data_IF_497107185006
#
_entry.id   IF_497107185006
#
_cell.length_a   1.000
_cell.length_b   1.000
_cell.length_c   1.000
_cell.angle_alpha   90.00
_cell.angle_beta   90.00
_cell.angle_gamma   90.00
#
_symmetry.space_group_name_H-M   'P 1'
#
loop_
_entity.id
_entity.type
_entity.pdbx_description
1 polymer ?
#
# COMPACT_ATOMS: atom_id res chain seq x y z
N UNK A 1 12.64 46.22 28.15
CA UNK A 1 12.43 44.80 28.49
C UNK A 1 11.48 44.34 27.30
N UNK A 2 10.37 45.11 26.71
CA UNK A 2 9.34 45.21 25.97
C UNK A 2 10.10 44.51 24.29
N UNK A 3 11.10 45.18 23.43
CA UNK A 3 11.64 44.99 22.54
C UNK A 3 12.32 43.53 22.98
N UNK A 4 13.13 42.88 23.92
CA UNK A 4 13.93 41.44 23.93
C UNK A 4 12.60 40.39 23.80
N UNK A 5 11.85 40.65 24.57
CA UNK A 5 10.46 40.15 24.53
C UNK A 5 9.91 39.80 23.12
N UNK A 6 9.71 40.91 22.22
CA UNK A 6 9.12 40.39 21.13
C UNK A 6 10.35 40.00 20.13
N UNK A 7 11.92 39.91 20.11
CA UNK A 7 12.69 39.44 19.63
C UNK A 7 12.65 37.95 19.96
N UNK A 8 12.65 38.02 21.45
CA UNK A 8 12.49 36.19 21.69
C UNK A 8 11.35 35.63 20.76
N UNK A 9 9.87 36.20 21.20
CA UNK A 9 9.06 35.56 20.01
C UNK A 9 9.15 35.09 18.57
N UNK A 10 9.88 36.92 17.88
CA UNK A 10 10.09 36.42 16.84
C UNK A 10 11.23 34.88 16.42
N UNK A 11 12.17 35.06 16.79
CA UNK A 11 12.78 34.24 17.10
C UNK A 11 12.04 32.58 17.17
N UNK A 12 11.52 32.46 18.05
CA UNK A 12 10.46 31.15 18.58
C UNK A 12 9.48 30.79 17.57
N UNK A 13 8.70 31.67 16.76
CA UNK A 13 7.95 31.80 15.75
C UNK A 13 8.69 31.27 14.28
N UNK A 14 9.58 31.71 14.13
CA UNK A 14 10.62 31.62 13.10
C UNK A 14 11.25 29.79 13.05
N UNK A 15 11.69 29.33 14.00
CA UNK A 15 12.12 28.29 14.40
C UNK A 15 10.84 27.07 14.55
N UNK A 16 9.62 27.29 14.79
CA UNK A 16 8.24 26.54 14.37
C UNK A 16 8.31 26.46 13.22
N UNK A 17 8.00 27.76 12.34
CA UNK A 17 7.72 27.37 10.56
C UNK A 17 8.76 26.66 10.12
N UNK A 18 10.65 27.06 10.42
CA UNK A 18 11.23 26.06 9.91
C UNK A 18 11.09 24.39 10.16
N UNK A 19 10.40 24.30 11.42
CA UNK A 19 9.67 22.82 11.70
C UNK A 19 8.96 22.77 11.06
N UNK A 20 7.35 23.10 10.72
CA UNK A 20 6.58 23.15 10.10
C UNK A 20 6.48 22.66 8.61
N UNK A 21 7.41 23.74 7.98
CA UNK A 21 8.15 23.35 6.72
C UNK A 21 9.16 21.95 6.09
N UNK A 22 9.34 21.77 7.24
CA UNK A 22 10.65 20.56 7.37
C UNK A 22 9.91 19.26 7.20
N UNK A 23 8.66 18.99 8.23
CA UNK A 23 8.00 18.06 8.31
C UNK A 23 6.35 18.22 6.61
N UNK A 24 6.45 19.11 6.14
CA UNK A 24 5.75 18.76 4.92
C UNK A 24 6.64 18.64 4.05
N UNK A 25 8.05 18.68 4.05
CA UNK A 25 8.57 18.10 3.08
C UNK A 25 8.98 16.83 3.12
N UNK A 26 9.29 16.58 4.50
CA UNK A 26 8.89 14.84 4.63
C UNK A 26 8.02 14.36 4.85
N UNK A 27 6.53 14.75 4.63
CA UNK A 27 5.43 14.13 3.98
C UNK A 27 5.40 13.79 2.15
N UNK A 28 5.74 15.09 1.80
CA UNK A 28 5.96 14.98 -0.11
C UNK A 28 7.41 13.97 -0.56
N UNK A 29 8.17 14.07 0.46
CA UNK A 29 9.20 12.88 0.18
C UNK A 29 8.78 11.56 0.11
N UNK A 30 7.91 11.45 1.28
CA UNK A 30 7.48 10.01 1.34
C UNK A 30 6.24 9.47 0.57
N UNK A 31 5.54 10.88 0.14
CA UNK A 31 4.35 10.88 -0.70
C UNK A 31 5.04 10.15 -2.08
N UNK A 32 6.46 11.18 -2.87
CA UNK A 32 6.34 10.28 -4.47
C UNK A 32 7.42 9.46 -4.16
N UNK A 33 8.16 9.16 -2.82
CA UNK A 33 8.65 7.28 -3.12
C UNK A 33 7.40 6.23 -2.94
N UNK A 34 6.29 6.41 -2.25
CA UNK A 34 5.76 5.49 -2.25
C UNK A 34 4.87 5.53 -4.45
N UNK A 35 5.18 6.78 -4.87
CA UNK A 35 4.66 6.72 -5.88
C UNK A 35 5.56 6.18 -7.33
N UNK A 36 6.76 6.08 -6.82
CA UNK A 36 7.83 5.80 -7.18
C UNK A 36 7.88 4.06 -7.06
N UNK A 37 7.76 3.19 -6.00
CA UNK A 37 7.62 2.14 -5.14
C UNK A 37 6.22 1.38 -5.94
N UNK A 38 5.30 2.18 -6.19
CA UNK A 38 3.94 1.58 -7.29
C UNK A 38 4.80 2.02 -8.78
N UNK A 39 5.19 2.93 -9.25
CA UNK A 39 5.57 2.65 -10.69
C UNK A 39 6.60 1.43 -11.04
N UNK A 40 7.64 1.62 -10.30
CA UNK A 40 8.63 0.59 -10.59
C UNK A 40 7.83 -0.99 -10.39
N UNK A 41 6.86 -1.34 -9.09
CA UNK A 41 6.07 -2.75 -9.12
C UNK A 41 5.50 -2.76 -10.53
N UNK A 42 4.93 -1.97 -10.97
CA UNK A 42 4.38 -1.91 -12.10
C UNK A 42 4.71 -2.39 -13.66
N UNK A 43 6.33 -2.15 -13.40
CA UNK A 43 7.34 -2.54 -14.36
C UNK A 43 7.36 -3.64 -14.19
N UNK A 44 7.72 -4.48 -13.03
CA UNK A 44 8.01 -6.01 -12.52
C UNK A 44 6.97 -6.73 -13.05
N UNK A 45 5.70 -6.10 -12.45
CA UNK A 45 4.58 -6.83 -12.98
C UNK A 45 4.40 -7.61 -14.56
N UNK A 46 4.42 -6.26 -15.05
CA UNK A 46 4.70 -6.22 -16.83
C UNK A 46 6.03 -7.65 -17.09
N UNK A 47 7.16 -7.24 -17.04
CA UNK A 47 8.28 -8.61 -17.05
C UNK A 47 7.85 -9.53 -16.84
N UNK A 48 7.71 -9.61 -16.04
CA UNK A 48 7.30 -11.04 -14.80
C UNK A 48 5.82 -11.56 -15.95
N UNK A 49 4.85 -11.20 -16.32
CA UNK A 49 3.70 -11.60 -16.90
C UNK A 49 4.47 -11.83 -19.13
N UNK A 50 5.17 -10.97 -19.08
CA UNK A 50 5.89 -10.89 -20.68
C UNK A 50 6.58 -12.17 -20.47
N UNK A 51 7.64 -12.46 -19.55
CA UNK A 51 8.49 -13.75 -19.67
C UNK A 51 7.39 -14.89 -19.46
N UNK A 52 6.84 -15.20 -18.36
CA UNK A 52 5.87 -16.46 -18.44
C UNK A 52 4.64 -16.34 -19.55
N UNK A 53 4.20 -15.19 -20.75
CA UNK A 53 4.07 -15.62 -22.11
C UNK A 53 5.19 -16.00 -23.13
N UNK A 54 5.89 -15.70 -23.02
CA UNK A 54 7.10 -16.11 -23.76
C UNK A 54 7.97 -17.64 -23.84
N UNK A 55 7.16 -18.35 -22.75
CA UNK A 55 7.99 -19.37 -22.69
C UNK A 55 6.71 -20.25 -22.32
N UNK A 56 5.91 -21.13 -23.16
CA UNK A 56 4.58 -22.04 -22.71
C UNK A 56 5.73 -23.21 -22.67
N UNK A 57 6.31 -23.34 -22.03
CA UNK A 57 6.82 -24.59 -21.47
C UNK A 57 6.79 -25.24 -19.87
N UNK A 58 5.49 -26.27 -19.98
CA UNK A 58 4.58 -27.02 -18.93
C UNK A 58 5.43 -27.36 -17.98
N UNK A 59 6.57 -27.43 -17.93
CA UNK A 59 7.51 -28.24 -17.01
C UNK A 59 8.05 -26.86 -15.72
N UNK A 60 8.07 -25.85 -16.40
CA UNK A 60 8.46 -24.93 -15.10
C UNK A 60 7.78 -24.58 -13.54
N UNK A 61 8.38 -24.77 -12.72
CA UNK A 61 8.00 -25.07 -11.40
C UNK A 61 8.42 -22.98 -11.15
N UNK A 62 6.97 -22.33 -10.55
CA UNK A 62 7.16 -21.65 -10.45
C UNK A 62 8.26 -21.16 -9.46
N UNK A 63 8.97 -20.46 -9.88
CA UNK A 63 9.81 -20.01 -8.51
C UNK A 63 9.19 -18.58 -8.48
N UNK A 64 8.99 -18.84 -6.90
CA UNK A 64 8.20 -17.78 -6.14
C UNK A 64 9.50 -16.71 -5.73
N UNK A 65 10.68 -16.96 -5.47
CA UNK A 65 11.67 -15.87 -5.42
C UNK A 65 12.04 -15.10 -6.19
N UNK A 66 12.26 -15.64 -7.51
CA UNK A 66 12.26 -15.07 -8.65
C UNK A 66 11.12 -13.85 -9.07
N UNK A 67 10.28 -14.36 -8.88
CA UNK A 67 9.02 -13.39 -8.86
C UNK A 67 8.28 -12.29 -7.65
N UNK A 68 9.48 -12.17 -6.46
CA UNK A 68 9.15 -11.53 -5.27
C UNK A 68 9.72 -10.06 -5.97
N UNK A 69 8.82 -9.03 -5.17
CA UNK A 69 8.79 -7.57 -5.75
C UNK A 69 7.87 -7.25 -4.50
N UNK A 70 8.35 -5.75 -4.01
CA UNK A 70 7.95 -5.20 -2.82
C UNK A 70 7.18 -3.94 -3.34
N UNK A 71 6.12 -3.36 -3.40
CA UNK A 71 5.41 -2.19 -3.44
C UNK A 71 4.92 -2.18 -1.89
N UNK A 72 3.71 -2.76 -1.61
CA UNK A 72 2.93 -2.67 0.08
C UNK A 72 2.66 -3.73 0.90
N UNK A 73 3.31 -4.99 0.27
CA UNK A 73 3.16 -6.02 1.12
C UNK A 73 4.89 -6.14 2.17
N UNK A 74 4.93 -7.12 2.99
CA UNK A 74 6.08 -7.11 3.44
C UNK A 74 7.25 -7.32 3.43
N UNK A 75 7.28 -8.97 2.62
CA UNK A 75 8.43 -9.68 2.08
C UNK A 75 8.24 -9.49 0.51
N UNK A 76 7.59 -9.21 -0.11
CA UNK A 76 7.54 -9.23 -1.57
C UNK A 76 6.67 -9.86 -2.00
N UNK A 77 5.48 -10.42 -0.97
CA UNK A 77 4.17 -10.88 -1.42
C UNK A 77 3.78 -10.35 -3.02
N UNK A 78 3.38 -9.03 -2.84
CA UNK A 78 3.01 -8.47 -3.94
C UNK A 78 3.20 -8.74 -5.22
N UNK A 79 4.64 -9.32 -5.67
CA UNK A 79 5.18 -10.54 -6.73
C UNK A 79 4.84 -11.65 -6.92
N UNK A 80 4.68 -12.39 -5.68
CA UNK A 80 4.04 -13.67 -6.03
C UNK A 80 2.48 -13.87 -5.71
N UNK A 81 2.01 -12.57 -5.43
CA UNK A 81 0.50 -12.84 -5.83
C UNK A 81 0.20 -12.32 -7.63
N UNK A 82 1.39 -11.23 -7.91
CA UNK A 82 0.99 -10.98 -9.45
C UNK A 82 1.39 -12.07 -10.48
N UNK A 83 2.19 -12.74 -10.01
CA UNK A 83 2.84 -14.28 -10.63
C UNK A 83 1.37 -15.40 -10.39
N UNK A 84 1.22 -15.06 -9.55
CA UNK A 84 -0.04 -16.49 -8.98
C UNK A 84 -1.73 -15.50 -10.38
N UNK A 85 -1.63 -14.76 -9.68
CA UNK A 85 -3.27 -14.38 -10.77
C UNK A 85 -3.03 -14.38 -12.15
N UNK A 86 -1.67 -14.30 -12.78
CA UNK A 86 -1.25 -14.33 -14.16
C UNK A 86 -1.16 -15.73 -14.53
N UNK A 87 -1.14 -16.74 -13.70
CA UNK A 87 -1.17 -17.76 -14.08
C UNK A 87 -2.20 -18.86 -14.30
N UNK A 88 -3.47 -18.13 -13.55
CA UNK A 88 -4.45 -18.85 -13.28
C UNK A 88 -5.65 -18.07 -13.74
N UNK A 89 -6.98 -18.91 -14.37
CA UNK A 89 -7.91 -17.80 -14.88
C UNK A 89 -9.20 -17.73 -13.66
N UNK A 90 -9.25 -16.20 -13.21
CA UNK A 90 -10.14 -15.62 -11.91
C UNK A 90 -11.08 -15.20 -13.11
N UNK A 91 -11.86 -15.75 -12.44
CA UNK A 91 -13.69 -14.84 -12.76
C UNK A 91 -13.86 -13.79 -12.19
N UNK A 92 -14.00 -13.88 -10.58
CA UNK A 92 -13.86 -12.73 -10.22
C UNK A 92 -13.10 -12.03 -9.85
N UNK A 93 -13.10 -11.03 -9.23
CA UNK A 93 -11.83 -10.16 -9.47
C UNK A 93 -11.77 -9.25 -7.79
N UNK A 94 -12.18 -10.03 -6.86
CA UNK A 94 -12.66 -9.42 -5.26
C UNK A 94 -11.45 -10.44 -4.47
N UNK A 95 -10.98 -9.68 -3.26
CA UNK A 95 -10.19 -10.66 -2.54
C UNK A 95 -10.79 -10.16 -1.01
N UNK A 96 -10.69 -10.65 -0.18
CA UNK A 96 -10.90 -10.63 1.37
C UNK A 96 -9.73 -10.65 1.89
N UNK A 97 -9.16 -9.75 2.87
CA UNK A 97 -7.93 -9.74 3.92
C UNK A 97 -8.45 -8.93 5.04
N UNK A 98 -7.98 -10.15 6.07
CA UNK A 98 -7.57 -9.57 7.49
C UNK A 98 -6.82 -9.29 8.58
N UNK A 99 -7.03 -8.82 9.77
CA UNK A 99 -5.33 -8.30 10.05
C UNK A 99 -5.09 -7.44 10.01
N UNK A 100 -5.43 -6.41 9.18
CA UNK A 100 -4.80 -5.72 7.79
C UNK A 100 -4.15 -4.46 8.50
N UNK A 101 -4.44 -4.28 9.80
CA UNK A 101 -4.43 -2.83 10.91
C UNK A 101 -4.59 -1.90 10.12
N UNK A 102 -3.97 -0.75 9.34
CA UNK A 102 -4.37 0.57 8.50
C UNK A 102 -4.59 0.05 7.40
N UNK A 103 -4.05 -0.54 7.00
CA UNK A 103 -3.88 -1.14 5.24
C UNK A 103 -3.16 -0.51 4.48
N UNK A 104 -1.91 0.60 5.19
CA UNK A 104 -0.40 0.79 4.70
C UNK A 104 0.39 -0.47 4.59
N UNK A 105 -0.06 -1.26 4.72
CA UNK A 105 1.14 -2.78 4.75
C UNK A 105 0.26 -3.83 4.22
N UNK A 106 -0.03 -4.11 3.46
CA UNK A 106 -1.34 -5.49 3.35
C UNK A 106 -0.26 -6.19 1.95
N UNK A 107 -0.75 -7.52 1.80
CA UNK A 107 -0.62 -8.09 0.90
C UNK A 107 -2.09 -7.72 -0.85
N UNK A 108 -2.64 -7.38 -0.28
CA UNK A 108 -3.78 -7.03 -1.59
C UNK A 108 -4.05 -5.60 -1.66
N UNK A 109 -3.44 -4.89 -1.47
CA UNK A 109 -3.25 -3.31 -1.38
C UNK A 109 -2.53 -3.09 -3.09
N UNK A 110 -1.50 -4.13 -3.37
CA UNK A 110 -1.49 -3.82 -5.04
C UNK A 110 -2.23 -4.68 -6.10
N UNK A 111 -3.32 -5.74 -5.12
CA UNK A 111 -4.31 -5.81 -6.34
C UNK A 111 -5.29 -5.06 -6.47
N UNK A 112 -5.26 -3.97 -5.38
CA UNK A 112 -6.40 -2.93 -5.53
C UNK A 112 -6.08 -1.87 -6.74
N UNK A 113 -5.21 -1.68 -6.12
CA UNK A 113 -3.81 0.23 -7.18
C UNK A 113 -4.02 -0.27 -8.47
N UNK A 114 -3.50 -1.73 -8.47
CA UNK A 114 -2.74 -1.81 -10.01
C UNK A 114 -3.62 -2.53 -10.85
N UNK A 115 -4.16 -3.63 -10.18
CA UNK A 115 -5.33 -4.29 -11.21
C UNK A 115 -6.70 -3.89 -11.36
N UNK A 116 -6.71 -3.36 -10.10
CA UNK A 116 -8.03 -2.90 -10.36
C UNK A 116 -9.11 -3.74 -9.92
N UNK A 117 -8.90 -4.40 -8.73
CA UNK A 117 -9.45 -5.47 -7.64
C UNK A 117 -10.40 -4.36 -7.15
N UNK A 118 -11.71 -4.97 -6.47
CA UNK A 118 -12.49 -4.88 -5.48
C UNK A 118 -12.05 -6.05 -4.25
N UNK A 119 -12.25 -5.35 -3.19
CA UNK A 119 -11.80 -5.88 -1.95
C UNK A 119 -12.91 -5.55 -0.64
N UNK A 120 -12.51 -6.26 0.51
CA UNK A 120 -13.19 -6.45 1.83
C UNK A 120 -12.00 -6.58 2.35
N UNK A 121 -11.99 -5.77 3.49
CA UNK A 121 -10.46 -5.71 4.92
C UNK A 121 -11.10 -5.48 6.06
N UNK A 122 -10.64 -6.46 6.84
CA UNK A 122 -11.17 -6.78 8.33
C UNK A 122 -9.98 -6.56 9.16
N UNK A 123 -10.00 -5.49 9.91
CA UNK A 123 -9.31 -5.62 11.61
C UNK A 123 -9.71 -5.66 12.59
N UNK A 124 -9.66 -5.90 13.87
CA UNK A 124 -10.19 -5.94 14.77
C UNK A 124 -10.30 -4.28 15.67
N UNK A 125 -9.48 -3.73 15.19
CA UNK A 125 -9.46 -1.93 15.98
C UNK A 125 -10.27 -1.22 14.91
N UNK A 126 -11.47 -0.79 15.92
CA UNK A 126 -12.23 0.28 15.24
C UNK A 126 -11.14 1.07 14.64
N UNK A 127 -10.04 1.48 15.31
CA UNK A 127 -9.18 2.90 14.77
C UNK A 127 -8.52 2.76 13.79
N UNK A 128 -8.35 1.44 13.41
CA UNK A 128 -7.14 1.22 11.95
C UNK A 128 -8.54 1.75 10.97
N UNK A 129 -9.67 0.80 11.48
CA UNK A 129 -10.97 0.95 10.14
C UNK A 129 -11.19 2.61 10.26
N UNK A 130 -11.31 3.03 11.01
CA UNK A 130 -11.10 4.58 10.70
C UNK A 130 -10.41 5.17 9.89
N UNK A 131 -8.76 5.17 9.86
CA UNK A 131 -8.13 5.64 9.44
C UNK A 131 -7.92 4.57 7.60
N UNK A 132 -8.88 3.62 7.78
CA UNK A 132 -8.83 3.30 5.73
C UNK A 132 -9.60 3.67 5.11
N UNK A 133 -10.62 4.09 6.53
CA UNK A 133 -11.98 4.95 5.86
C UNK A 133 -11.59 6.41 5.81
N UNK A 134 -10.70 7.14 5.86
CA UNK A 134 -10.42 8.22 5.98
C UNK A 134 -9.20 8.33 4.97
N UNK A 135 -8.96 7.25 4.48
CA UNK A 135 -7.17 7.15 3.46
C UNK A 135 -7.75 7.45 1.64
N UNK A 136 -7.52 7.88 0.66
CA UNK A 136 -7.99 7.98 -0.17
C UNK A 136 -8.09 6.82 -0.64
N UNK A 137 -7.48 6.03 -0.79
CA UNK A 137 -7.63 4.67 -1.12
C UNK A 137 -9.11 4.34 -0.90
N UNK A 138 -9.68 4.55 -0.51
CA UNK A 138 -10.96 4.03 0.37
C UNK A 138 -11.86 4.58 -0.32
N UNK A 139 -12.15 5.68 -1.07
CA UNK A 139 -12.75 6.52 -2.27
C UNK A 139 -12.65 6.41 -3.43
N UNK A 140 -11.18 6.11 -3.79
CA UNK A 140 -10.48 6.30 -4.77
C UNK A 140 -11.09 4.67 -5.73
N UNK A 141 -11.12 4.11 -4.57
CA UNK A 141 -11.16 2.01 -5.23
C UNK A 141 -12.72 1.60 -4.23
N UNK A 142 -12.49 0.49 -5.30
CA UNK A 142 -14.26 -0.37 -4.47
C UNK A 142 -13.39 -1.46 -3.45
N UNK A 143 -13.34 -0.43 -2.36
CA UNK A 143 -12.69 -1.07 -1.16
C UNK A 143 -13.88 -1.09 0.27
N UNK A 144 -14.06 -2.11 0.72
CA UNK A 144 -15.26 -1.74 1.71
C UNK A 144 -14.32 -2.02 3.37
N UNK A 145 -14.69 -1.68 4.39
CA UNK A 145 -13.49 -2.16 5.30
C UNK A 145 -14.47 -2.22 6.77
N UNK A 146 -14.62 -3.24 7.24
CA UNK A 146 -15.34 -3.47 8.92
C UNK A 146 -14.39 -4.36 10.14
N UNK A 147 -15.14 -3.25 10.83
CA UNK A 147 -14.31 -3.65 12.15
C UNK A 147 -14.82 -5.39 12.94
N UNK A 148 -14.17 -6.24 12.60
CA UNK A 148 -14.46 -7.44 13.18
C UNK A 148 -13.10 -8.47 13.81
N UNK A 149 -13.27 -8.96 15.10
CA UNK A 149 -13.02 -9.79 15.25
C UNK A 149 -12.34 -11.21 14.41
N UNK A 150 -11.90 -12.10 13.44
CA UNK A 150 -12.94 -12.93 12.80
C UNK A 150 -11.95 -14.26 13.64
N UNK A 151 -12.54 -15.32 14.07
CA UNK A 151 -12.55 -16.45 14.64
C UNK A 151 -13.05 -17.63 14.30
N UNK A 152 -12.96 -18.77 14.75
CA UNK A 152 -13.44 -20.17 13.95
C UNK A 152 -15.32 -20.15 14.23
N UNK A 153 -15.81 -19.04 14.27
CA UNK A 153 -16.98 -19.87 14.57
C UNK A 153 -17.77 -17.92 13.84
N UNK A 154 -17.35 -17.47 13.35
CA UNK A 154 -17.82 -16.12 12.54
C UNK A 154 -17.08 -15.92 10.78
#
# INVERSE_FOLDING_TARGET
MLKKISDYIFTLWCKLKLKLNFFESIKEIRSDLIKIRESLGRIESRQNYSKHHSLFDISHQIDFQYNEFRVFSQWGEDGIIQSLINSIEIENKVFVEFGVQNYTESNTRFLLCNNNWSGLVIDSSLDNVRYIKQDQIYWKYNLKAECAFIDKDN
#
